data_IF_383903102328
#
_entry.id   IF_383903102328
#
_cell.length_a   1.000
_cell.length_b   1.000
_cell.length_c   1.000
_cell.angle_alpha   90.00
_cell.angle_beta   90.00
_cell.angle_gamma   90.00
#
_symmetry.space_group_name_H-M   'P 1'
#
loop_
_entity.id
_entity.type
_entity.pdbx_description
1 polymer ?
#
# COMPACT_ATOMS: atom_id res chain seq x y z
N UNK A 1 4.07 24.42 -5.96
CA UNK A 1 2.56 25.01 -5.52
C UNK A 1 2.81 24.63 -4.34
N UNK A 2 3.16 25.82 -3.55
CA UNK A 2 1.95 25.47 -1.69
C UNK A 2 1.10 24.76 -1.85
N UNK A 3 1.45 23.46 -0.68
CA UNK A 3 0.02 22.36 -0.71
C UNK A 3 -1.31 23.28 -0.25
N UNK A 4 -0.89 24.26 0.93
CA UNK A 4 -1.76 25.22 1.62
C UNK A 4 -2.37 25.72 0.67
N UNK A 5 -2.12 26.47 -0.07
CA UNK A 5 -2.69 27.32 -1.35
C UNK A 5 -3.28 26.56 -1.83
N UNK A 6 -2.98 25.37 -2.28
CA UNK A 6 -4.14 24.27 -3.25
C UNK A 6 -5.17 23.64 -2.63
N UNK A 7 -4.68 23.27 -1.22
CA UNK A 7 -6.26 23.26 -0.59
C UNK A 7 -7.04 24.21 -0.18
N UNK A 8 -6.81 25.64 -0.37
CA UNK A 8 -7.57 26.86 -0.10
C UNK A 8 -8.02 26.68 -1.18
N UNK A 9 -7.58 26.91 -2.81
CA UNK A 9 -8.47 26.72 -3.78
C UNK A 9 -9.35 25.57 -3.87
N UNK A 10 -9.38 24.48 -3.72
CA UNK A 10 -10.16 22.98 -3.68
C UNK A 10 -11.06 23.69 -2.91
N UNK A 11 -10.51 23.86 -1.57
CA UNK A 11 -11.99 24.36 -0.83
C UNK A 11 -12.76 25.34 -1.12
N UNK A 12 -12.34 26.53 -1.56
CA UNK A 12 -13.15 27.78 -2.14
C UNK A 12 -14.11 26.98 -4.11
N UNK A 13 -13.40 26.16 -4.60
CA UNK A 13 -14.38 25.12 -5.49
C UNK A 13 -15.11 24.36 -5.09
N UNK A 14 -15.24 23.83 -4.18
CA UNK A 14 -16.22 23.13 -3.19
C UNK A 14 -17.52 23.86 -3.35
N UNK A 15 -16.79 25.08 -2.01
CA UNK A 15 -17.77 25.90 -1.66
C UNK A 15 -18.65 26.54 -2.96
N UNK A 16 -18.25 26.66 -3.81
CA UNK A 16 -18.40 27.77 -5.04
C UNK A 16 -19.94 26.57 -5.84
N UNK A 17 -19.02 25.42 -5.61
CA UNK A 17 -20.06 23.77 -6.34
C UNK A 17 -21.49 24.33 -5.13
N UNK A 18 -21.37 24.14 -3.53
CA UNK A 18 -22.20 23.75 -2.82
C UNK A 18 -23.32 25.39 -3.35
N UNK A 19 -23.04 26.25 -3.17
CA UNK A 19 -23.75 27.24 -3.39
C UNK A 19 -24.33 27.86 -5.05
N UNK A 20 -23.83 26.69 -6.00
CA UNK A 20 -24.69 26.44 -7.59
C UNK A 20 -25.29 25.36 -7.07
N UNK A 21 -25.03 24.40 -6.51
CA UNK A 21 -25.97 22.98 -6.42
C UNK A 21 -26.21 22.03 -4.88
N UNK A 22 -26.93 22.97 -4.29
CA UNK A 22 -26.99 22.96 -2.62
C UNK A 22 -28.01 21.49 -2.43
N UNK A 23 -28.24 20.58 -3.17
CA UNK A 23 -28.81 19.37 -3.00
C UNK A 23 -27.91 18.55 -3.25
N UNK A 24 -26.86 18.63 -4.09
CA UNK A 24 -25.89 17.71 -4.59
C UNK A 24 -25.24 16.96 -3.37
N UNK A 25 -24.94 16.12 -2.91
CA UNK A 25 -24.26 15.65 -1.88
C UNK A 25 -22.64 15.69 -2.00
N UNK A 26 -22.28 15.57 -3.36
CA UNK A 26 -20.65 15.91 -3.64
C UNK A 26 -19.99 17.07 -3.33
N UNK A 27 -20.73 18.19 -3.59
CA UNK A 27 -20.13 19.37 -3.28
C UNK A 27 -19.63 19.27 -1.56
N UNK A 28 -20.67 18.56 -0.57
CA UNK A 28 -20.32 18.88 0.67
C UNK A 28 -19.26 17.46 0.72
N UNK A 29 -19.53 16.51 0.49
CA UNK A 29 -18.21 15.41 0.32
C UNK A 29 -16.86 15.92 0.12
N UNK A 30 -16.43 16.53 -1.00
CA UNK A 30 -15.50 17.18 -1.72
C UNK A 30 -15.00 18.01 -0.33
N UNK A 31 -16.30 18.57 -0.14
CA UNK A 31 -15.31 19.65 0.77
C UNK A 31 -14.52 19.39 2.08
N UNK A 32 -15.69 18.26 3.13
CA UNK A 32 -14.95 17.49 3.47
C UNK A 32 -14.17 16.30 3.62
N UNK A 33 -13.71 16.23 2.64
CA UNK A 33 -12.09 15.64 2.05
C UNK A 33 -10.96 16.63 2.07
N UNK A 34 -11.08 17.81 1.34
CA UNK A 34 -10.52 18.87 1.75
C UNK A 34 -9.94 19.10 3.48
N UNK A 35 -11.11 19.17 4.54
CA UNK A 35 -10.98 19.06 6.02
C UNK A 35 -10.19 18.66 6.69
N UNK A 36 -10.55 17.11 5.73
CA UNK A 36 -9.42 15.84 6.18
C UNK A 36 -7.78 16.65 6.34
N UNK A 37 -7.89 16.37 4.77
CA UNK A 37 -6.32 16.83 4.56
C UNK A 37 -5.74 17.89 5.27
N UNK A 38 -6.76 19.01 5.57
CA UNK A 38 -6.49 19.73 6.29
C UNK A 38 -5.96 20.24 7.82
N UNK A 39 -6.44 18.82 8.33
CA UNK A 39 -6.44 18.05 9.21
C UNK A 39 -7.20 18.57 10.51
N UNK A 40 -8.00 19.07 9.86
CA UNK A 40 -9.65 19.31 10.61
C UNK A 40 -11.05 18.37 10.27
N UNK A 41 -11.05 17.25 11.48
CA UNK A 41 -11.79 15.92 11.22
C UNK A 41 -13.02 16.62 11.81
N UNK A 42 -13.30 17.12 12.44
CA UNK A 42 -14.21 17.95 13.24
C UNK A 42 -15.28 18.75 12.16
N UNK A 43 -14.74 19.84 11.23
CA UNK A 43 -15.35 20.47 9.94
C UNK A 43 -15.93 19.58 8.89
N UNK A 44 -14.41 18.31 8.48
CA UNK A 44 -14.98 17.09 7.98
C UNK A 44 -15.81 16.29 8.14
N UNK A 45 -16.56 16.34 9.85
CA UNK A 45 -17.69 15.56 10.05
C UNK A 45 -18.83 16.25 9.59
N UNK A 46 -19.09 17.44 9.82
CA UNK A 46 -20.29 18.37 9.51
C UNK A 46 -20.32 18.46 8.00
N UNK A 47 -19.48 18.39 7.28
CA UNK A 47 -19.49 18.34 5.98
C UNK A 47 -20.41 16.88 5.33
N UNK A 48 -19.46 15.70 5.77
CA UNK A 48 -20.18 14.37 5.74
C UNK A 48 -21.44 14.20 5.66
N UNK A 49 -22.03 14.64 7.20
CA UNK A 49 -22.95 15.02 7.71
C UNK A 49 -24.07 15.58 6.76
N UNK A 50 -23.74 16.54 6.18
CA UNK A 50 -24.75 17.40 5.37
C UNK A 50 -24.76 16.88 4.03
N UNK A 51 -23.29 15.96 3.18
CA UNK A 51 -24.09 15.15 2.35
C UNK A 51 -25.03 13.78 2.51
N UNK A 52 -25.00 13.31 3.81
CA UNK A 52 -26.08 12.21 4.28
C UNK A 52 -27.19 12.54 4.38
N UNK A 53 -27.50 14.11 5.09
CA UNK A 53 -28.62 14.57 5.19
C UNK A 53 -28.93 14.72 3.46
N UNK A 54 -28.44 15.20 2.52
CA UNK A 54 -29.09 15.16 1.46
C UNK A 54 -29.18 13.98 0.15
N UNK A 55 -28.29 13.60 0.67
CA UNK A 55 -28.41 11.61 0.33
C UNK A 55 -27.91 10.58 1.45
N UNK A 56 -28.92 10.21 2.12
CA UNK A 56 -27.97 9.00 3.31
C UNK A 56 -27.74 7.55 2.20
N UNK A 57 -28.06 7.38 1.14
CA UNK A 57 -27.26 6.59 1.06
C UNK A 57 -26.27 6.56 0.05
N UNK A 58 -25.13 8.15 0.12
CA UNK A 58 -24.37 8.17 -0.34
C UNK A 58 -22.57 7.73 0.00
N UNK A 59 -22.76 6.45 -0.38
CA UNK A 59 -21.39 5.81 0.21
C UNK A 59 -20.15 6.80 0.59
N UNK A 60 -19.39 7.58 -0.20
CA UNK A 60 -18.96 8.25 -0.40
C UNK A 60 -18.32 9.01 1.08
N UNK A 61 -19.76 9.96 1.16
CA UNK A 61 -19.86 10.60 2.50
C UNK A 61 -19.78 9.44 3.82
N UNK A 62 -20.47 8.32 3.68
CA UNK A 62 -20.30 7.05 4.51
C UNK A 62 -18.36 6.69 4.89
N UNK A 63 -18.13 6.26 4.22
CA UNK A 63 -16.60 6.13 4.01
C UNK A 63 -15.66 7.47 4.66
N UNK A 64 -16.03 8.60 4.37
CA UNK A 64 -15.58 9.86 4.99
C UNK A 64 -15.82 9.89 6.25
N UNK A 65 -17.34 9.77 6.98
CA UNK A 65 -17.86 9.48 8.51
C UNK A 65 -17.15 8.25 9.04
N UNK A 66 -16.67 6.88 8.51
CA UNK A 66 -15.99 6.28 9.10
C UNK A 66 -13.92 6.75 8.97
N UNK A 67 -13.91 7.39 8.06
CA UNK A 67 -12.51 7.96 8.42
C UNK A 67 -11.61 8.90 9.31
N UNK A 68 -13.16 9.93 9.62
CA UNK A 68 -13.18 10.39 10.80
C UNK A 68 -13.24 9.91 12.17
N UNK A 69 -14.20 9.11 12.49
CA UNK A 69 -13.87 8.56 13.51
C UNK A 69 -12.62 7.34 13.77
N UNK A 70 -12.13 6.85 12.26
CA UNK A 70 -10.81 6.61 12.91
C UNK A 70 -9.75 7.22 13.27
N UNK A 71 -9.92 8.67 12.58
CA UNK A 71 -9.10 9.69 12.69
C UNK A 71 -8.99 10.19 14.37
N UNK A 72 -10.26 10.31 15.11
CA UNK A 72 -10.21 10.91 15.94
C UNK A 72 -10.22 9.48 17.26
N UNK A 73 -9.65 8.55 16.76
CA UNK A 73 -9.42 7.66 17.27
C UNK A 73 -10.38 6.65 18.46
N UNK A 74 -11.73 6.77 17.88
CA UNK A 74 -13.19 6.19 18.16
C UNK A 74 -13.44 5.09 17.22
N UNK A 75 -12.54 3.93 17.77
CA UNK A 75 -12.24 2.60 17.08
C UNK A 75 -13.63 2.01 17.44
N UNK A 76 -14.30 2.00 18.30
CA UNK A 76 -15.29 0.97 18.78
C UNK A 76 -16.79 1.75 17.98
N UNK A 77 -16.88 3.13 17.84
CA UNK A 77 -18.00 3.89 17.39
C UNK A 77 -17.40 3.71 15.51
N UNK A 78 -16.21 3.21 15.02
CA UNK A 78 -16.20 3.34 14.21
C UNK A 78 -16.55 1.75 13.65
N UNK A 79 -16.26 0.99 14.25
CA UNK A 79 -16.69 -0.38 14.03
C UNK A 79 -18.30 -0.40 13.98
N UNK A 80 -19.43 -0.01 14.98
CA UNK A 80 -20.42 -0.06 15.15
C UNK A 80 -20.96 0.81 14.01
N UNK A 81 -20.14 1.93 13.55
CA UNK A 81 -20.56 2.78 12.47
C UNK A 81 -20.57 1.91 10.98
N UNK A 82 -19.59 1.13 11.03
CA UNK A 82 -19.44 0.13 9.88
C UNK A 82 -20.75 -0.56 10.13
N UNK A 83 -20.73 -1.40 11.15
CA UNK A 83 -22.10 -2.33 11.27
C UNK A 83 -23.64 -2.11 11.12
N UNK A 84 -23.57 -0.65 11.37
CA UNK A 84 -24.66 -0.16 10.92
C UNK A 84 -25.03 0.39 9.35
N UNK A 85 -23.99 0.35 8.78
CA UNK A 85 -23.93 0.69 7.19
C UNK A 85 -23.42 -0.42 6.30
N UNK A 86 -23.53 -1.67 6.71
CA UNK A 86 -22.36 -2.85 6.06
C UNK A 86 -23.03 -3.00 4.72
N UNK A 87 -24.11 -2.96 4.58
CA UNK A 87 -25.06 -2.81 3.01
C UNK A 87 -24.15 -2.41 2.14
N UNK A 88 -24.14 -1.14 2.77
CA UNK A 88 -23.98 0.23 1.78
C UNK A 88 -21.88 -0.04 1.78
N UNK A 89 -21.26 -0.79 2.32
CA UNK A 89 -20.26 -1.21 2.07
C UNK A 89 -19.85 -2.38 1.38
N UNK A 90 -20.44 -3.51 1.38
CA UNK A 90 -20.53 -5.05 0.89
C UNK A 90 -21.01 -4.49 -0.03
N UNK A 91 -21.81 -3.58 -0.79
CA UNK A 91 -22.66 -3.73 -2.45
C UNK A 91 -21.46 -3.82 -3.15
N UNK A 92 -20.30 -3.02 -2.85
CA UNK A 92 -19.39 -3.51 -3.80
C UNK A 92 -18.04 -3.77 -3.70
N UNK A 93 -17.55 -3.89 -4.30
CA UNK A 93 -15.70 -4.59 -3.97
C UNK A 93 -14.93 -3.50 -3.85
N UNK A 94 -14.80 -2.20 -4.78
CA UNK A 94 -14.68 -0.95 -4.40
C UNK A 94 -14.81 -0.16 -3.08
N UNK A 95 -16.00 -0.31 -2.34
CA UNK A 95 -16.23 -0.01 -1.15
C UNK A 95 -15.35 -0.74 -0.13
N UNK A 96 -15.65 -2.27 -0.38
CA UNK A 96 -15.03 -2.77 0.80
C UNK A 96 -13.67 -2.58 0.65
N UNK A 97 -12.73 -2.60 -0.25
CA UNK A 97 -11.42 -2.16 -0.48
C UNK A 97 -11.07 -0.70 -0.04
N UNK A 98 -12.13 0.33 -0.38
CA UNK A 98 -11.67 1.62 0.68
C UNK A 98 -12.07 1.34 2.30
N UNK A 99 -12.70 1.11 2.99
CA UNK A 99 -12.98 0.60 3.95
C UNK A 99 -11.42 -0.07 4.54
N UNK A 100 -10.96 -1.61 3.78
CA UNK A 100 -10.02 -1.89 4.42
C UNK A 100 -8.57 -1.20 4.52
N UNK A 101 -8.86 -0.50 3.21
CA UNK A 101 -7.64 0.70 3.31
C UNK A 101 -7.42 1.63 4.18
N UNK A 102 -8.82 2.42 4.40
CA UNK A 102 -9.15 3.44 4.71
C UNK A 102 -8.42 2.66 7.00
N UNK A 103 -9.13 1.82 7.36
CA UNK A 103 -8.91 1.38 8.39
C UNK A 103 -7.24 0.69 9.10
N UNK A 104 -6.91 0.07 7.71
CA UNK A 104 -5.52 -0.41 7.47
C UNK A 104 -4.05 0.80 7.89
N UNK A 105 -4.93 2.19 7.09
CA UNK A 105 -3.71 2.89 6.76
C UNK A 105 -3.56 3.37 8.25
N UNK A 106 -4.69 3.35 9.34
CA UNK A 106 -4.14 3.82 10.80
C UNK A 106 -2.87 3.28 11.32
N UNK A 107 -2.64 1.85 10.82
CA UNK A 107 -0.88 1.25 11.26
C UNK A 107 0.13 1.97 11.17
N UNK A 108 -0.08 3.04 9.69
CA UNK A 108 1.29 4.12 9.67
C UNK A 108 0.81 5.27 10.06
N UNK A 109 0.15 5.37 10.94
CA UNK A 109 0.15 6.47 12.40
C UNK A 109 1.25 6.35 13.28
N UNK A 110 1.71 7.61 13.39
CA UNK A 110 2.76 7.39 14.98
C UNK A 110 1.88 7.48 16.02
N UNK A 111 1.21 8.20 15.84
CA UNK A 111 0.14 8.39 17.01
C UNK A 111 -0.24 6.61 17.68
N UNK A 112 -0.98 6.02 16.73
CA UNK A 112 -1.07 4.47 17.19
C UNK A 112 0.17 3.74 17.42
N UNK A 113 1.16 4.03 16.69
CA UNK A 113 2.43 3.31 17.34
C UNK A 113 3.05 4.34 18.78
N UNK A 114 2.72 4.98 19.19
CA UNK A 114 3.35 5.94 20.69
C UNK A 114 1.93 5.55 21.63
N UNK A 115 0.60 5.95 21.63
CA UNK A 115 -0.74 5.31 22.04
C UNK A 115 -0.29 3.79 22.89
N UNK A 116 0.64 2.69 22.06
CA UNK A 116 0.94 1.51 22.86
C UNK A 116 2.13 2.09 23.78
N UNK A 117 2.65 2.75 23.56
CA UNK A 117 4.27 2.64 24.27
C UNK A 117 4.33 3.18 25.19
N UNK A 118 2.81 4.78 25.76
CA UNK A 118 2.78 5.35 27.04
C UNK A 118 2.04 4.27 28.12
N UNK A 119 2.04 3.79 29.43
CA UNK A 119 0.95 3.03 30.17
C UNK A 119 -0.17 3.38 30.36
N UNK A 120 -0.84 4.67 30.49
CA UNK A 120 -2.04 4.97 30.30
C UNK A 120 -2.44 5.20 29.47
N UNK A 121 -2.26 5.28 28.57
CA UNK A 121 -2.79 5.21 27.10
C UNK A 121 -2.92 3.70 26.81
N UNK A 122 -2.17 2.64 27.35
CA UNK A 122 -2.49 1.06 26.82
C UNK A 122 -3.51 1.06 27.67
N UNK A 123 -3.79 1.01 29.09
CA UNK A 123 -5.00 0.62 29.42
C UNK A 123 -6.20 1.49 29.01
N UNK A 124 -6.66 2.45 28.35
CA UNK A 124 -7.34 3.30 27.87
C UNK A 124 -7.75 2.66 26.28
N UNK A 125 -6.56 2.13 25.66
CA UNK A 125 -6.82 1.29 24.77
C UNK A 125 -7.22 -0.28 24.41
N UNK A 126 -6.64 -0.98 26.14
CA UNK A 126 -7.25 -1.97 26.12
C UNK A 126 -8.30 -2.22 26.65
N UNK A 127 -9.03 -1.03 27.61
CA UNK A 127 -10.99 -1.20 27.57
C UNK A 127 -11.26 -0.89 26.04
N UNK A 128 -10.97 -0.64 25.34
CA UNK A 128 -11.34 -0.06 24.09
C UNK A 128 -10.84 -1.65 23.09
N UNK A 129 -10.05 -2.13 23.29
CA UNK A 129 -9.72 -3.43 22.12
C UNK A 129 -11.02 -4.90 23.43
N UNK A 130 -11.13 -4.35 24.90
CA UNK A 130 -11.86 -5.45 25.61
C UNK A 130 -13.34 -5.61 24.75
N UNK A 131 -14.08 -3.92 24.37
CA UNK A 131 -15.18 -3.62 23.77
C UNK A 131 -15.10 -4.54 22.17
N UNK A 132 -13.94 -4.02 21.79
CA UNK A 132 -14.02 -4.57 20.45
C UNK A 132 -13.78 -5.83 20.36
N UNK A 133 -13.47 -6.62 21.00
CA UNK A 133 -12.71 -8.77 21.15
C UNK A 133 -14.67 -8.85 21.51
N UNK A 134 -15.03 -8.30 22.61
CA UNK A 134 -16.89 -8.52 22.33
C UNK A 134 -17.70 -8.56 21.33
N UNK A 135 -17.12 -7.24 20.31
CA UNK A 135 -17.66 -7.20 19.14
C UNK A 135 -17.23 -8.53 17.90
N UNK A 136 -16.58 -9.03 18.26
CA UNK A 136 -15.33 -10.07 17.36
C UNK A 136 -16.44 -10.90 18.02
N UNK A 137 -16.80 -11.78 18.92
CA UNK A 137 -16.94 -12.95 19.37
C UNK A 137 -18.75 -12.87 19.36
N UNK A 138 -18.93 -11.37 18.85
CA UNK A 138 -20.73 -11.62 18.49
C UNK A 138 -21.20 -11.15 16.70
N UNK A 139 -19.75 -10.60 16.32
CA UNK A 139 -20.19 -10.66 14.85
C UNK A 139 -18.55 -11.09 14.45
N UNK A 140 -17.93 -12.28 13.74
CA UNK A 140 -16.54 -12.47 13.36
C UNK A 140 -16.30 -11.86 12.13
N UNK A 141 -17.32 -11.24 11.11
CA UNK A 141 -17.53 -10.67 9.74
C UNK A 141 -17.28 -9.47 9.84
N UNK A 142 -16.85 -8.52 10.91
CA UNK A 142 -16.85 -7.19 10.51
C UNK A 142 -15.25 -6.67 10.64
N UNK A 143 -14.88 -6.87 9.78
CA UNK A 143 -13.50 -6.09 8.86
C UNK A 143 -12.81 -5.15 9.58
N UNK A 144 -13.45 -4.28 10.31
CA UNK A 144 -12.98 -2.89 11.07
C UNK A 144 -12.45 -3.08 12.28
N UNK A 145 -13.43 -3.80 13.05
CA UNK A 145 -13.11 -5.14 14.07
C UNK A 145 -12.13 -6.09 14.21
N UNK A 146 -11.78 -6.85 12.73
CA UNK A 146 -10.75 -7.64 12.82
C UNK A 146 -9.19 -6.79 12.33
N UNK A 147 -9.59 -5.98 11.68
CA UNK A 147 -8.03 -5.18 11.03
C UNK A 147 -7.51 -4.71 12.47
N UNK A 148 -8.32 -3.64 12.93
CA UNK A 148 -7.98 -3.47 14.31
C UNK A 148 -7.44 -4.39 15.68
N UNK A 149 -8.22 -5.16 15.53
CA UNK A 149 -7.38 -6.32 16.68
C UNK A 149 -6.09 -6.82 16.07
N UNK A 150 -6.21 -7.18 15.14
CA UNK A 150 -4.89 -7.42 14.34
C UNK A 150 -3.70 -6.57 13.93
N UNK A 151 -3.89 -5.05 14.13
CA UNK A 151 -2.84 -4.39 14.22
C UNK A 151 -2.45 -4.54 15.89
N UNK A 152 -3.65 -4.55 16.87
CA UNK A 152 -3.29 -4.52 17.99
C UNK A 152 -2.51 -5.45 18.41
N UNK A 153 -2.67 -6.74 18.58
CA UNK A 153 -1.85 -8.26 18.48
C UNK A 153 -0.42 -8.01 17.76
N UNK A 154 -0.82 -7.64 16.68
CA UNK A 154 0.90 -7.35 16.12
C UNK A 154 2.04 -6.33 16.79
N UNK A 155 1.37 -5.08 17.65
CA UNK A 155 1.92 -4.67 18.26
C UNK A 155 2.18 -4.96 19.30
N UNK A 156 1.52 -5.83 20.03
CA UNK A 156 1.61 -5.98 21.38
C UNK A 156 2.44 -7.83 21.18
N UNK A 157 3.27 -7.98 20.24
CA UNK A 157 3.76 -9.02 19.35
C UNK A 157 3.42 -10.45 20.30
N UNK A 158 1.95 -10.39 20.11
CA UNK A 158 0.77 -11.60 20.66
C UNK A 158 0.89 -12.98 19.94
N UNK A 159 1.21 -13.77 19.95
CA UNK A 159 1.73 -14.81 19.53
C UNK A 159 0.79 -16.57 19.90
N UNK A 160 -1.09 -16.28 20.08
CA UNK A 160 -1.91 -16.59 20.41
C UNK A 160 -2.45 -17.32 18.89
N UNK A 161 -3.14 -18.39 19.06
CA UNK A 161 -4.17 -18.93 18.10
C UNK A 161 -5.41 -18.40 17.79
N UNK A 162 -5.45 -17.21 18.58
CA UNK A 162 -6.96 -16.48 18.11
C UNK A 162 -6.32 -15.07 17.09
N UNK A 163 -4.90 -14.59 17.95
CA UNK A 163 -4.57 -13.86 17.13
C UNK A 163 -4.50 -14.27 15.81
N UNK A 164 -3.50 -15.26 15.85
CA UNK A 164 -3.51 -15.90 14.38
C UNK A 164 -4.32 -16.15 13.52
N UNK A 165 -5.37 -16.58 13.77
CA UNK A 165 -6.73 -16.74 12.98
C UNK A 165 -7.37 -15.81 12.85
N UNK A 166 -7.07 -14.16 13.25
CA UNK A 166 -7.32 -13.02 12.80
C UNK A 166 -6.32 -12.85 11.91
N UNK A 167 -4.57 -12.80 11.79
CA UNK A 167 -4.10 -12.69 11.19
C UNK A 167 -4.42 -13.01 9.75
N UNK A 168 -4.59 -14.70 9.45
CA UNK A 168 -4.96 -15.07 8.11
C UNK A 168 -6.26 -14.51 7.93
N UNK A 169 -7.21 -14.06 8.71
CA UNK A 169 -8.29 -13.36 8.08
C UNK A 169 -7.98 -12.08 7.41
N UNK A 170 -7.04 -11.27 7.68
CA UNK A 170 -6.70 -9.81 7.36
C UNK A 170 -5.90 -9.81 6.46
N UNK A 171 -5.05 -10.88 6.57
CA UNK A 171 -3.63 -10.67 5.12
C UNK A 171 -4.37 -10.94 3.60
N UNK A 172 -5.57 -11.61 3.76
CA UNK A 172 -6.06 -12.21 2.27
C UNK A 172 -7.09 -10.88 1.79
N UNK A 173 -7.12 -9.58 2.95
CA UNK A 173 -8.40 -8.55 2.59
C UNK A 173 -7.35 -8.11 1.70
N UNK A 174 -8.33 -7.42 0.64
CA UNK A 174 -7.83 -6.56 -0.84
C UNK A 174 -8.01 -4.71 -0.02
N UNK A 175 -7.14 -4.71 -0.40
CA UNK A 175 -7.11 -2.79 0.08
C UNK A 175 -6.41 -3.09 1.39
N UNK A 176 -5.60 -3.97 2.23
CA UNK A 176 -4.93 -3.84 3.33
C UNK A 176 -3.49 -3.05 2.78
N UNK A 177 -3.08 -2.04 3.69
CA UNK A 177 -1.82 -1.34 3.26
C UNK A 177 -0.48 -2.24 3.09
N UNK A 178 0.23 -2.11 2.37
CA UNK A 178 1.50 -3.11 2.03
C UNK A 178 1.78 -3.31 3.69
N UNK A 179 2.36 -2.03 3.92
CA UNK A 179 3.59 -2.11 5.72
C UNK A 179 2.39 -3.34 6.44
N UNK A 180 0.98 -3.11 6.85
CA UNK A 180 0.19 -3.74 7.52
C UNK A 180 0.15 -4.99 6.84
N UNK A 181 0.40 -5.55 5.66
CA UNK A 181 0.51 -6.66 4.92
C UNK A 181 1.58 -7.42 5.14
N UNK A 182 2.69 -6.65 5.12
CA UNK A 182 3.95 -7.21 5.34
C UNK A 182 4.20 -8.12 6.78
N UNK A 183 3.95 -7.39 7.81
CA UNK A 183 3.95 -7.24 8.86
C UNK A 183 3.18 -8.22 9.31
N UNK A 184 2.01 -8.97 8.49
CA UNK A 184 1.08 -9.97 9.01
C UNK A 184 1.70 -11.42 8.11
N UNK A 185 2.17 -11.00 6.66
CA UNK A 185 2.76 -12.18 5.92
C UNK A 185 3.62 -12.77 7.12
N UNK A 186 5.18 -11.82 7.34
CA UNK A 186 6.27 -11.53 8.35
C UNK A 186 5.67 -12.69 10.08
N UNK A 187 4.53 -12.27 10.25
CA UNK A 187 4.44 -13.16 11.77
C UNK A 187 3.47 -14.43 11.20
N UNK A 188 2.64 -14.44 9.85
CA UNK A 188 2.14 -15.66 9.72
C UNK A 188 3.68 -16.49 9.27
N UNK A 189 4.68 -16.39 8.38
CA UNK A 189 5.30 -17.07 7.85
C UNK A 189 6.03 -17.63 9.16
N UNK A 190 6.23 -17.58 10.49
CA UNK A 190 6.71 -18.31 11.40
C UNK A 190 6.01 -19.50 11.55
N UNK A 191 4.34 -19.57 11.78
CA UNK A 191 3.90 -20.91 11.50
C UNK A 191 3.50 -21.78 10.32
N UNK A 192 3.11 -20.68 9.35
CA UNK A 192 3.11 -21.27 7.98
C UNK A 192 4.34 -20.98 6.87
N UNK A 193 5.68 -21.35 6.55
CA UNK A 193 6.20 -20.56 5.47
C UNK A 193 6.03 -20.52 4.01
N UNK A 194 4.94 -21.28 4.06
CA UNK A 194 4.43 -21.57 2.44
C UNK A 194 3.85 -19.94 2.36
N UNK A 195 2.92 -19.42 3.29
CA UNK A 195 2.59 -18.15 3.07
C UNK A 195 3.59 -17.17 1.78
N UNK A 196 4.84 -17.25 1.87
CA UNK A 196 6.22 -16.70 1.49
C UNK A 196 6.08 -17.25 -0.32
N UNK A 197 5.47 -17.79 -0.52
CA UNK A 197 5.07 -17.81 -1.41
C UNK A 197 3.56 -17.93 -2.18
N UNK A 198 3.08 -17.45 -1.44
CA UNK A 198 1.59 -17.46 -1.72
C UNK A 198 0.93 -16.44 -3.33
N UNK A 199 1.11 -16.63 -4.50
CA UNK A 199 0.67 -15.42 -5.37
C UNK A 199 -0.90 -15.18 -4.87
N UNK A 200 -1.72 -15.30 -4.57
CA UNK A 200 -2.72 -14.42 -4.33
C UNK A 200 -2.92 -13.51 -3.43
N UNK A 201 -1.52 -13.76 -2.22
CA UNK A 201 -1.41 -12.67 -1.22
C UNK A 201 -0.28 -12.12 -2.10
N UNK A 202 0.55 -12.27 -2.40
CA UNK A 202 1.44 -11.43 -3.64
C UNK A 202 0.64 -10.44 -4.34
N UNK A 203 -0.57 -10.62 -4.87
CA UNK A 203 -0.95 -10.10 -5.91
C UNK A 203 -1.56 -8.79 -5.47
N UNK A 204 -1.81 -8.92 -3.79
CA UNK A 204 -3.06 -8.12 -3.04
C UNK A 204 -1.69 -6.78 -3.17
N UNK A 205 -0.70 -6.81 -3.26
CA UNK A 205 0.66 -5.98 -2.96
C UNK A 205 0.25 -4.57 -3.82
N UNK A 206 0.78 -3.45 -3.29
CA UNK A 206 0.32 -2.20 -4.65
C UNK A 206 2.13 -1.61 -4.83
N UNK A 207 2.80 -1.86 -3.91
CA UNK A 207 4.16 -1.80 -4.06
C UNK A 207 5.23 -2.43 -2.85
N UNK A 208 6.48 -2.35 -3.30
CA UNK A 208 7.05 -2.87 -2.37
C UNK A 208 7.15 -2.21 -0.88
N UNK A 209 6.71 -3.00 0.21
CA UNK A 209 7.26 -2.51 1.78
C UNK A 209 8.30 -1.97 2.02
N UNK A 210 8.30 -0.30 2.96
CA UNK A 210 9.29 0.13 3.17
C UNK A 210 10.30 -0.71 4.36
N UNK A 211 9.31 -1.54 4.80
CA UNK A 211 9.93 -2.29 5.84
C UNK A 211 10.68 -3.72 5.71
N UNK A 212 10.26 -3.69 4.36
CA UNK A 212 10.65 -5.66 3.58
C UNK A 212 11.96 -5.48 3.47
N UNK A 213 13.02 -6.36 4.69
CA UNK A 213 14.13 -6.39 3.78
C UNK A 213 14.28 -7.52 3.93
N UNK A 214 13.62 -9.09 4.10
CA UNK A 214 13.53 -9.90 2.68
C UNK A 214 13.97 -10.16 1.85
N UNK A 215 15.21 -10.05 1.14
CA UNK A 215 15.53 -10.13 0.02
C UNK A 215 14.78 -11.44 -1.16
N UNK A 216 14.49 -11.99 -0.43
CA UNK A 216 13.78 -13.59 -1.41
C UNK A 216 12.58 -13.21 -1.32
N UNK A 217 11.57 -12.73 -0.55
CA UNK A 217 10.36 -11.88 -0.97
C UNK A 217 10.27 -10.93 -1.65
N UNK A 218 11.16 -10.14 -1.51
CA UNK A 218 11.34 -8.87 -2.48
C UNK A 218 11.31 -9.60 -3.87
N UNK A 219 12.27 -10.10 -4.20
CA UNK A 219 12.23 -11.11 -5.63
C UNK A 219 11.15 -11.85 -5.47
N UNK A 220 10.60 -12.42 -4.94
CA UNK A 220 8.76 -12.78 -5.07
C UNK A 220 8.13 -12.29 -5.48
N UNK A 221 7.91 -10.68 -4.79
CA UNK A 221 7.07 -9.74 -5.34
C UNK A 221 7.52 -9.46 -6.58
N UNK A 222 8.43 -9.06 -6.75
CA UNK A 222 9.05 -8.59 -8.18
C UNK A 222 8.43 -9.23 -9.70
N UNK A 223 9.03 -10.86 -9.38
CA UNK A 223 8.44 -11.70 -10.17
C UNK A 223 6.93 -11.06 -10.24
N UNK A 224 6.13 -11.90 -9.15
CA UNK A 224 4.40 -11.32 -9.67
C UNK A 224 4.09 -9.74 -10.28
N UNK A 225 4.80 -9.17 -9.82
CA UNK A 225 4.58 -7.98 -10.43
C UNK A 225 4.83 -8.07 -11.82
N UNK A 226 6.00 -8.68 -12.32
CA UNK A 226 6.52 -8.78 -13.78
C UNK A 226 5.10 -9.45 -14.11
N UNK A 227 4.61 -10.50 -14.04
CA UNK A 227 3.69 -11.46 -14.23
C UNK A 227 2.37 -10.86 -14.29
N UNK A 228 1.96 -9.55 -13.86
CA UNK A 228 0.58 -8.63 -13.81
C UNK A 228 0.67 -8.08 -14.88
N UNK A 229 1.71 -7.59 -15.66
CA UNK A 229 2.08 -6.39 -16.72
C UNK A 229 1.68 -5.44 -16.73
N UNK A 230 1.28 -4.68 -15.29
CA UNK A 230 1.03 -3.54 -15.20
C UNK A 230 2.50 -2.90 -15.13
N UNK A 231 2.72 -2.27 -16.03
CA UNK A 231 4.37 -1.43 -16.60
C UNK A 231 4.50 -0.23 -15.29
N UNK A 232 3.51 0.64 -15.11
CA UNK A 232 3.75 1.24 -13.65
C UNK A 232 4.07 0.64 -12.52
N UNK A 233 3.64 0.27 -11.91
CA UNK A 233 3.76 -0.75 -10.77
C UNK A 233 5.04 -1.68 -10.89
N UNK A 234 5.46 -2.72 -11.91
CA UNK A 234 7.09 -3.01 -12.72
C UNK A 234 7.87 -1.69 -12.40
N UNK A 235 8.01 -0.74 -12.63
CA UNK A 235 8.70 0.45 -12.76
C UNK A 235 9.04 0.81 -11.81
N UNK A 236 7.86 1.25 -10.83
CA UNK A 236 7.85 2.09 -9.50
C UNK A 236 8.53 1.14 -8.58
N UNK A 237 7.96 -0.25 -8.52
CA UNK A 237 9.17 -1.01 -7.53
C UNK A 237 10.57 -1.90 -7.77
N UNK A 238 11.11 -1.67 -8.89
CA UNK A 238 11.93 -1.81 -9.26
C UNK A 238 12.57 -0.65 -8.84
N UNK A 239 12.45 0.83 -9.41
CA UNK A 239 12.90 2.20 -8.38
C UNK A 239 13.05 1.98 -7.49
N UNK A 240 11.82 1.63 -6.36
CA UNK A 240 11.58 1.82 -5.23
C UNK A 240 12.90 0.45 -4.34
N UNK A 241 12.96 -0.49 -4.77
CA UNK A 241 14.34 -1.44 -4.62
C UNK A 241 16.12 -0.76 -4.83
N UNK A 242 16.00 0.32 -5.25
CA UNK A 242 17.27 0.02 -6.08
C UNK A 242 17.27 1.84 -5.13
N UNK A 243 16.85 2.74 -5.24
CA UNK A 243 16.69 3.97 -4.38
C UNK A 243 17.03 3.08 -2.90
N UNK A 244 16.48 2.25 -2.21
CA UNK A 244 16.75 1.58 -1.07
C UNK A 244 18.05 1.01 -1.13
N UNK A 245 18.63 0.51 -1.74
CA UNK A 245 20.18 0.01 -2.38
C UNK A 245 19.84 -1.59 -1.76
N UNK A 246 18.68 -2.10 -2.13
CA UNK A 246 18.34 -3.75 -2.06
C UNK A 246 19.02 -3.88 -3.65
N UNK A 247 19.60 -4.59 -3.65
CA UNK A 247 20.11 -5.91 -4.53
C UNK A 247 19.12 -7.44 -4.95
N UNK A 248 18.22 -7.13 -5.91
CA UNK A 248 17.87 -8.10 -6.20
C UNK A 248 18.32 -9.33 -6.48
N UNK A 249 18.26 -10.52 -7.01
CA UNK A 249 18.82 -11.58 -7.28
C UNK A 249 18.87 -11.82 -8.51
N UNK A 250 20.38 -12.06 -9.30
CA UNK A 250 20.45 -11.91 -10.66
C UNK A 250 19.58 -12.68 -11.22
N UNK A 251 18.53 -13.59 -11.08
CA UNK A 251 17.56 -14.47 -11.49
C UNK A 251 16.69 -12.88 -11.73
N UNK A 252 16.18 -12.37 -10.80
CA UNK A 252 15.29 -11.48 -10.66
C UNK A 252 15.66 -9.98 -11.68
N UNK A 253 16.77 -9.67 -12.10
CA UNK A 253 17.71 -8.65 -12.47
C UNK A 253 17.35 -9.45 -13.87
N UNK A 254 17.57 -10.91 -14.28
CA UNK A 254 17.49 -10.99 -15.75
C UNK A 254 16.23 -10.86 -16.02
N UNK A 255 15.31 -11.64 -15.54
CA UNK A 255 13.95 -11.01 -15.47
C UNK A 255 13.41 -9.95 -15.87
N UNK A 256 13.55 -9.03 -15.46
CA UNK A 256 13.44 -7.69 -15.51
C UNK A 256 14.02 -6.98 -16.55
N UNK A 257 15.26 -7.37 -17.48
CA UNK A 257 15.56 -7.15 -18.54
C UNK A 257 15.11 -7.47 -19.52
N UNK A 258 14.98 -8.61 -19.60
CA UNK A 258 13.94 -9.01 -20.47
C UNK A 258 12.37 -8.87 -20.66
N UNK A 259 11.75 -8.18 -19.01
CA UNK A 259 10.84 -7.60 -19.40
C UNK A 259 10.60 -6.43 -20.19
N UNK A 260 11.61 -5.71 -20.01
CA UNK A 260 12.16 -4.32 -20.45
C UNK A 260 12.00 -4.31 -22.14
N UNK A 261 12.91 -5.31 -22.27
CA UNK A 261 13.28 -5.50 -23.69
C UNK A 261 12.03 -5.89 -24.80
N UNK A 262 11.23 -6.89 -23.88
CA UNK A 262 9.55 -6.84 -24.70
C UNK A 262 8.78 -5.86 -24.97
N UNK A 263 8.89 -4.62 -24.02
CA UNK A 263 8.28 -3.71 -24.01
C UNK A 263 9.12 -2.45 -24.55
N UNK A 264 9.96 -2.52 -24.81
CA UNK A 264 10.90 -1.54 -25.50
C UNK A 264 10.99 0.09 -24.12
N UNK A 265 11.34 -0.58 -23.07
CA UNK A 265 10.98 0.57 -21.86
C UNK A 265 12.43 0.53 -21.27
N UNK A 266 12.83 1.49 -20.98
CA UNK A 266 14.26 1.59 -20.75
C UNK A 266 14.31 2.53 -19.45
N UNK A 267 15.32 2.41 -18.58
CA UNK A 267 15.51 3.35 -17.74
C UNK A 267 17.14 2.96 -16.90
N UNK A 268 17.32 4.11 -16.21
CA UNK A 268 18.13 3.91 -15.35
C UNK A 268 18.43 2.51 -14.66
N UNK A 269 17.39 2.28 -13.49
CA UNK A 269 17.16 1.00 -13.19
C UNK A 269 17.70 -0.43 -14.52
N UNK A 270 17.17 -0.14 -15.53
CA UNK A 270 17.71 -1.26 -16.53
C UNK A 270 19.16 -1.45 -16.30
N UNK A 271 19.87 -0.17 -16.73
CA UNK A 271 20.96 0.18 -16.64
C UNK A 271 22.15 -0.24 -16.15
N UNK A 272 21.44 -0.25 -14.57
CA UNK A 272 22.16 -0.59 -13.38
C UNK A 272 22.36 -2.08 -13.22
N UNK A 273 20.89 -2.52 -13.37
CA UNK A 273 20.97 -4.49 -13.60
C UNK A 273 22.16 -5.17 -14.84
N UNK A 274 22.20 -4.27 -16.29
CA UNK A 274 23.04 -4.76 -17.21
C UNK A 274 24.05 -4.65 -16.70
N UNK A 275 24.08 -3.39 -16.39
CA UNK A 275 26.07 -3.93 -15.93
C UNK A 275 26.32 -4.37 -14.90
N UNK A 276 25.41 -4.75 -13.64
CA UNK A 276 25.95 -5.36 -12.57
C UNK A 276 25.64 -6.80 -12.76
N UNK A 277 24.90 -7.30 -13.65
CA UNK A 277 25.11 -8.31 -14.50
C UNK A 277 26.35 -9.27 -15.55
N UNK A 278 26.76 -8.10 -16.08
CA UNK A 278 27.92 -8.44 -16.94
C UNK A 278 28.77 -8.23 -16.04
N UNK A 279 29.18 -7.41 -14.95
CA UNK A 279 30.44 -7.39 -14.43
C UNK A 279 30.12 -8.68 -13.34
N UNK A 280 29.39 -8.94 -13.03
CA UNK A 280 29.03 -10.39 -12.33
C UNK A 280 29.47 -11.64 -13.24
N UNK A 281 30.03 -11.36 -14.68
CA UNK A 281 30.02 -13.21 -15.63
C UNK A 281 29.22 -13.09 -16.24
N UNK A 282 28.04 -12.45 -16.10
CA UNK A 282 26.54 -13.22 -16.79
C UNK A 282 26.99 -12.01 -18.60
N UNK A 283 27.63 -12.89 -19.04
CA UNK A 283 27.48 -12.53 -20.50
C UNK A 283 26.99 -13.27 -21.53
N UNK A 284 26.26 -12.71 -22.54
CA UNK A 284 25.15 -13.36 -23.47
C UNK A 284 25.07 -12.09 -24.72
N UNK A 285 24.89 -12.72 -25.85
CA UNK A 285 24.37 -12.04 -26.66
C UNK A 285 23.01 -10.73 -26.37
N UNK A 286 21.93 -11.56 -25.79
CA UNK A 286 21.10 -11.15 -24.98
C UNK A 286 21.65 -9.79 -24.46
N UNK A 287 22.65 -10.11 -23.36
CA UNK A 287 22.97 -8.59 -22.33
C UNK A 287 24.04 -7.58 -23.30
N UNK A 288 24.21 -8.00 -23.95
CA UNK A 288 25.64 -7.43 -25.08
C UNK A 288 24.35 -6.25 -25.83
N UNK A 289 23.45 -7.15 -26.72
CA UNK A 289 22.33 -6.08 -27.18
C UNK A 289 21.80 -5.32 -26.34
N UNK A 290 21.48 -5.66 -25.41
CA UNK A 290 20.77 -4.25 -24.30
C UNK A 290 21.43 -3.61 -23.75
N UNK A 291 23.13 -3.71 -23.40
CA UNK A 291 23.61 -3.01 -23.04
C UNK A 291 24.11 -1.97 -24.19
N UNK A 292 24.33 -2.15 -25.91
CA UNK A 292 24.34 -1.52 -26.93
C UNK A 292 23.02 -0.62 -27.17
N UNK A 293 22.01 -1.26 -27.04
CA UNK A 293 20.26 -0.36 -26.90
C UNK A 293 20.26 0.61 -25.86
N UNK A 294 20.96 0.12 -24.07
CA UNK A 294 21.40 1.34 -23.15
C UNK A 294 22.21 2.47 -23.79
N UNK A 295 23.12 2.38 -24.50
CA UNK A 295 23.88 3.34 -24.43
C UNK A 295 23.59 4.04 -25.59
N UNK A 296 22.64 3.62 -26.24
CA UNK A 296 22.33 4.17 -27.81
C UNK A 296 20.88 5.18 -26.93
N UNK A 297 20.58 5.10 -25.81
CA UNK A 297 19.34 5.58 -25.33
C UNK A 297 19.99 6.28 -24.19
N UNK A 298 21.33 6.84 -24.34
CA UNK A 298 22.10 7.61 -23.73
C UNK A 298 21.90 7.00 -21.75
N UNK A 299 21.53 6.04 -21.72
CA UNK A 299 21.38 5.76 -19.94
C UNK A 299 22.73 4.92 -19.66
N UNK A 300 23.82 4.37 -20.69
CA UNK A 300 25.15 3.78 -20.59
C UNK A 300 26.05 4.99 -21.37
N UNK A 301 27.01 5.38 -20.61
CA UNK A 301 28.31 6.02 -21.17
C UNK A 301 29.07 4.65 -22.02
N UNK A 302 29.39 5.36 -23.51
CA UNK A 302 30.21 4.66 -24.52
C UNK A 302 31.60 3.94 -23.94
N UNK A 303 31.94 4.62 -23.17
CA UNK A 303 33.36 4.19 -22.19
C UNK A 303 33.44 3.47 -20.74
N UNK A 304 31.61 2.93 -20.67
CA UNK A 304 31.52 1.78 -19.48
C UNK A 304 32.06 0.78 -19.36
N UNK A 305 32.62 0.38 -18.61
CA UNK A 305 33.47 -0.69 -18.17
C UNK A 305 32.67 -2.44 -19.07
N UNK A 306 31.95 -2.04 -19.08
CA UNK A 306 30.91 -2.99 -19.66
C UNK A 306 31.41 -3.58 -20.86
N UNK A 307 31.59 -2.37 -21.97
CA UNK A 307 31.85 -2.67 -23.01
C UNK A 307 33.46 -3.34 -23.47
N UNK A 308 34.09 -3.31 -22.87
CA UNK A 308 35.55 -3.88 -22.56
C UNK A 308 35.30 -5.76 -21.94
N UNK A 309 34.08 -5.68 -20.75
CA UNK A 309 34.13 -7.05 -20.48
C UNK A 309 33.33 -7.73 -22.08
N UNK A 310 32.61 -7.38 -22.35
CA UNK A 310 31.95 -7.88 -23.76
C UNK A 310 33.11 -8.09 -24.80
N UNK A 311 33.87 -7.03 -24.97
CA UNK A 311 34.61 -7.79 -25.79
C UNK A 311 35.73 -8.20 -26.43
N UNK A 312 36.04 -8.94 -24.28
CA UNK A 312 36.96 -10.29 -23.65
C UNK A 312 35.97 -11.64 -24.61
N UNK A 313 34.62 -11.35 -24.78
CA UNK A 313 33.64 -12.46 -24.62
C UNK A 313 33.40 -12.48 -26.31
N UNK A 314 33.69 -11.69 -27.09
CA UNK A 314 33.52 -11.60 -28.56
C UNK A 314 32.01 -10.79 -28.90
N UNK A 315 31.75 -10.05 -27.98
CA UNK A 315 30.58 -9.24 -27.97
C UNK A 315 30.66 -8.15 -29.06
N UNK A 316 31.26 -7.77 -28.68
CA UNK A 316 31.92 -6.13 -29.21
C UNK A 316 32.95 -6.04 -29.82
N UNK A 317 33.12 -6.23 -30.54
CA UNK A 317 34.32 -5.59 -31.81
C UNK A 317 34.92 -4.04 -31.25
N UNK A 318 36.16 -3.62 -30.74
CA UNK A 318 36.64 -2.47 -30.23
C UNK A 318 36.49 -1.31 -31.21
#
# INVERSE_FOLDING_TARGET
MDLKMSLDIRMLKFQDYIRRKPDRPFGYYGLGIQYMLAGKPGLADKMFTQALKKNPGYVPAKSGKLEVLLAEERYVAAARYYQKNRESFERKRIYAKRVHRTVSRIYLLRSFSVHLGKLRSIFAFDEKIGALQKMYNANAKNPVVNILLSMYFLKKEKDDDRAFALYNLCVGLDGICDRLRWDLVNILSKKQPAILRDTKIADLFQSIPENLYKVDYVNFLLTCFMAQHDMEKVMNAFSNVNERQLVPSRRTMWEFLYFCSSRDVWNSTAASYCQKLIENGWVNSFLSQTAIRLKNKGFISSNNKIFSILSLYGYNEA
#
